data_IF_432517951762
#
_entry.id   IF_432517951762
#
_cell.length_a   1.000
_cell.length_b   1.000
_cell.length_c   1.000
_cell.angle_alpha   90.00
_cell.angle_beta   90.00
_cell.angle_gamma   90.00
#
_symmetry.space_group_name_H-M   'P 1'
#
loop_
_entity.id
_entity.type
_entity.pdbx_description
1 polymer ?
#
# COMPACT_ATOMS: atom_id res chain seq x y z
N UNK A 1 -4.82 3.53 -19.21
CA UNK A 1 -6.12 3.16 -19.32
C UNK A 1 -6.95 3.14 -18.18
N UNK A 2 -8.48 3.59 -18.13
CA UNK A 2 -8.95 3.55 -17.22
C UNK A 2 -10.10 2.39 -16.88
N UNK A 3 -10.51 2.43 -15.36
CA UNK A 3 -11.23 1.78 -14.91
C UNK A 3 -12.91 1.61 -15.78
N UNK A 4 -12.89 2.76 -16.19
CA UNK A 4 -14.19 2.74 -16.71
C UNK A 4 -14.08 2.09 -18.22
N UNK A 5 -13.01 2.17 -19.01
CA UNK A 5 -12.57 1.92 -20.17
C UNK A 5 -13.05 -0.03 -20.05
N UNK A 6 -11.95 -0.33 -18.91
CA UNK A 6 -12.12 -1.96 -18.49
C UNK A 6 -13.63 -2.40 -18.97
N UNK A 7 -14.11 -1.44 -17.77
CA UNK A 7 -15.80 -2.08 -17.74
C UNK A 7 -16.66 -1.99 -19.24
N UNK A 8 -16.36 -1.10 -19.64
CA UNK A 8 -16.98 -1.20 -21.67
C UNK A 8 -16.45 -2.52 -22.13
N UNK A 9 -15.66 -3.17 -21.71
CA UNK A 9 -15.33 -3.86 -22.51
C UNK A 9 -16.14 -5.55 -22.29
N UNK A 10 -16.54 -5.44 -20.76
CA UNK A 10 -17.29 -6.29 -20.59
C UNK A 10 -19.21 -5.99 -20.47
N UNK A 11 -19.04 -5.54 -20.63
CA UNK A 11 -20.97 -4.74 -21.51
C UNK A 11 -21.45 -4.36 -19.95
N UNK A 12 -21.04 -3.66 -19.04
CA UNK A 12 -21.02 -3.18 -17.79
C UNK A 12 -21.82 -1.49 -17.96
N UNK A 13 -22.76 -1.32 -17.49
CA UNK A 13 -23.16 0.22 -17.95
C UNK A 13 -22.64 0.96 -16.78
N UNK A 14 -22.41 2.60 -17.23
CA UNK A 14 -21.61 3.34 -16.51
C UNK A 14 -22.01 3.61 -15.33
N UNK A 15 -23.05 4.23 -14.99
CA UNK A 15 -23.66 4.23 -13.88
C UNK A 15 -23.59 2.79 -12.77
N UNK A 16 -23.72 1.50 -13.36
CA UNK A 16 -23.40 0.61 -12.17
C UNK A 16 -21.69 0.63 -11.91
N UNK A 17 -20.80 0.94 -12.88
CA UNK A 17 -19.53 0.78 -12.74
C UNK A 17 -19.58 1.87 -11.78
N UNK A 18 -19.41 3.34 -12.04
CA UNK A 18 -19.66 4.62 -11.05
C UNK A 18 -19.84 4.31 -9.52
N UNK A 19 -20.80 3.76 -9.59
CA UNK A 19 -21.74 3.01 -7.87
C UNK A 19 -20.52 2.22 -7.52
N UNK A 20 -20.55 1.45 -8.06
CA UNK A 20 -19.06 0.07 -7.59
C UNK A 20 -17.82 1.21 -7.23
N UNK A 21 -17.01 1.98 -7.56
CA UNK A 21 -16.30 2.97 -8.12
C UNK A 21 -16.35 3.88 -6.84
N UNK A 22 -17.29 3.76 -6.81
CA UNK A 22 -17.70 5.02 -5.60
C UNK A 22 -17.76 4.50 -3.87
N UNK A 23 -18.46 3.47 -4.22
CA UNK A 23 -18.25 2.06 -2.47
C UNK A 23 -17.07 2.30 -2.50
N UNK A 24 -16.08 1.52 -3.18
CA UNK A 24 -14.30 1.31 -3.34
C UNK A 24 -13.69 2.25 -2.48
N UNK A 25 -13.91 3.68 -3.16
CA UNK A 25 -12.99 5.02 -2.76
C UNK A 25 -12.25 4.76 -3.91
N UNK A 26 -12.72 4.50 -5.12
CA UNK A 26 -11.96 4.18 -6.05
C UNK A 26 -11.25 3.35 -6.32
N UNK A 27 -11.00 1.99 -5.16
CA UNK A 27 -9.69 1.60 -5.95
C UNK A 27 -8.35 1.50 -4.90
N UNK A 28 -7.41 0.39 -4.64
CA UNK A 28 -6.33 1.15 -4.81
C UNK A 28 -5.26 1.67 -5.62
N UNK A 29 -5.93 1.30 -7.53
CA UNK A 29 -4.78 1.72 -8.43
C UNK A 29 -4.89 3.46 -7.73
N UNK A 30 -6.59 4.08 -7.84
CA UNK A 30 -6.38 5.69 -7.62
C UNK A 30 -5.74 6.01 -6.07
N UNK A 31 -6.04 5.19 -5.17
CA UNK A 31 -5.81 5.77 -4.07
C UNK A 31 -3.69 5.69 -3.96
N UNK A 32 -3.21 5.15 -4.56
CA UNK A 32 -1.86 4.75 -4.49
C UNK A 32 -1.27 5.61 -5.98
N UNK A 33 -2.02 5.88 -7.09
CA UNK A 33 -1.57 7.56 -7.85
C UNK A 33 -1.72 8.45 -7.24
N UNK A 34 -2.73 8.62 -6.84
CA UNK A 34 -2.60 10.01 -5.83
C UNK A 34 -1.77 10.01 -4.21
N UNK A 35 -1.61 8.86 -4.14
CA UNK A 35 -0.41 8.95 -2.60
C UNK A 35 0.57 9.93 -2.50
N UNK A 36 0.63 10.89 -1.62
CA UNK A 36 2.08 11.45 -1.35
C UNK A 36 2.81 10.25 -0.95
N UNK A 37 4.06 9.80 -1.43
CA UNK A 37 5.07 9.38 -1.05
C UNK A 37 5.24 8.96 0.78
N UNK A 38 5.70 7.51 1.12
CA UNK A 38 5.90 6.37 0.04
C UNK A 38 4.54 5.89 -0.06
N UNK A 39 4.16 5.87 -1.22
CA UNK A 39 2.84 5.38 -1.89
C UNK A 39 2.15 3.69 -1.07
N UNK A 40 3.15 2.77 -1.12
CA UNK A 40 2.99 1.88 -0.82
C UNK A 40 2.57 2.10 0.45
N UNK A 41 2.82 2.88 1.23
CA UNK A 41 2.14 2.72 2.63
C UNK A 41 0.64 2.61 2.93
N UNK A 42 -0.32 2.59 1.72
CA UNK A 42 -1.34 2.70 1.13
C UNK A 42 -1.43 1.17 1.05
N UNK A 43 -0.99 0.51 0.64
CA UNK A 43 -1.10 -1.09 1.07
C UNK A 43 -0.98 -1.97 2.46
N UNK A 44 -0.56 -1.08 3.78
CA UNK A 44 -0.49 -1.37 4.52
C UNK A 44 -1.66 -1.77 5.22
N UNK A 45 -3.03 -1.92 4.56
CA UNK A 45 -4.66 -2.53 4.86
C UNK A 45 -4.65 -3.10 4.18
N UNK A 46 -4.14 -3.73 3.07
CA UNK A 46 -4.35 -4.50 1.65
C UNK A 46 -4.98 -5.77 2.23
N UNK A 47 -6.14 -6.44 1.98
CA UNK A 47 -7.16 -6.09 0.97
C UNK A 47 -8.39 -5.33 1.67
N UNK A 48 -8.43 -4.69 2.67
CA UNK A 48 -9.75 -4.20 3.51
C UNK A 48 -10.46 -2.84 2.99
N UNK A 49 -9.81 -2.41 1.69
CA UNK A 49 -10.54 -1.69 1.05
C UNK A 49 -11.80 -2.50 0.14
N UNK A 50 -11.20 -3.55 0.00
CA UNK A 50 -12.35 -4.33 -0.50
C UNK A 50 -13.44 -5.39 0.27
N UNK A 51 -13.14 -5.50 1.50
CA UNK A 51 -13.60 -6.10 2.75
C UNK A 51 -14.06 -4.96 3.65
N UNK A 52 -13.37 -5.19 5.14
CA UNK A 52 -14.17 -4.64 6.16
C UNK A 52 -14.99 -3.23 5.64
N UNK A 53 -14.43 -2.32 5.03
CA UNK A 53 -14.55 -0.98 4.64
C UNK A 53 -16.00 -0.74 4.02
N UNK A 54 -16.28 -1.68 3.54
CA UNK A 54 -17.08 -1.75 2.66
C UNK A 54 -18.71 -2.65 2.61
N UNK A 55 -18.44 -3.93 4.08
CA UNK A 55 -18.86 -4.80 4.38
C UNK A 55 -20.71 -4.52 4.26
N UNK A 56 -21.21 -3.78 5.15
CA UNK A 56 -22.60 -3.01 4.20
C UNK A 56 -22.68 -2.98 3.16
N UNK A 57 -21.98 -2.91 1.84
CA UNK A 57 -22.41 -2.99 0.58
C UNK A 57 -22.18 -4.15 0.21
N UNK A 58 -21.98 -5.27 0.77
CA UNK A 58 -21.67 -6.78 -0.22
C UNK A 58 -23.82 -7.41 -0.45
N UNK A 59 -24.48 -6.80 -0.41
CA UNK A 59 -25.59 -7.36 -0.92
C UNK A 59 -25.84 -6.52 -2.10
N UNK A 60 -25.35 -5.04 -2.29
CA UNK A 60 -25.96 -4.79 -3.45
C UNK A 60 -24.88 -5.33 -4.08
N UNK A 61 -23.37 -5.08 -3.91
CA UNK A 61 -21.94 -5.46 -4.64
C UNK A 61 -22.42 -7.09 -5.21
N UNK A 62 -22.77 -7.92 -4.03
CA UNK A 62 -23.26 -9.65 -5.10
C UNK A 62 -24.09 -9.90 -6.49
N UNK A 63 -25.01 -8.42 -6.67
CA UNK A 63 -25.84 -8.39 -7.76
C UNK A 63 -25.28 -8.75 -8.83
N UNK A 64 -26.01 -9.17 -9.92
CA UNK A 64 -25.19 -9.03 -11.48
C UNK A 64 -25.24 -7.59 -11.88
N UNK A 65 -23.93 -7.66 -12.36
CA UNK A 65 -23.08 -6.77 -13.34
C UNK A 65 -22.95 -5.86 -12.36
N UNK A 66 -23.08 -5.62 -10.99
CA UNK A 66 -22.22 -4.94 -10.03
C UNK A 66 -20.72 -5.76 -9.42
N UNK A 67 -21.42 -7.46 -9.12
CA UNK A 67 -20.23 -8.35 -8.84
C UNK A 67 -19.04 -8.16 -10.11
N UNK A 68 -19.60 -8.54 -11.50
CA UNK A 68 -18.50 -7.90 -12.38
C UNK A 68 -18.23 -6.52 -12.74
N UNK A 69 -18.96 -5.22 -12.10
CA UNK A 69 -17.80 -4.24 -11.81
C UNK A 69 -16.92 -4.29 -10.86
N UNK A 70 -16.87 -4.64 -9.38
CA UNK A 70 -16.53 -4.92 -8.32
C UNK A 70 -15.21 -6.07 -8.80
N UNK A 71 -15.92 -7.09 -9.15
CA UNK A 71 -14.36 -8.00 -10.01
C UNK A 71 -13.30 -7.23 -10.89
N UNK A 72 -13.89 -6.39 -11.39
CA UNK A 72 -12.81 -5.51 -12.68
C UNK A 72 -12.12 -4.91 -12.03
N UNK A 73 -12.73 -4.48 -10.74
CA UNK A 73 -12.15 -3.18 -9.93
C UNK A 73 -10.73 -3.83 -9.50
N UNK A 74 -11.13 -4.98 -8.62
CA UNK A 74 -10.05 -5.38 -7.72
C UNK A 74 -9.07 -6.23 -9.38
N UNK A 75 -9.28 -7.33 -10.05
CA UNK A 75 -8.41 -7.49 -10.86
C UNK A 75 -7.77 -6.37 -11.25
N UNK A 76 -8.33 -4.92 -11.75
CA UNK A 76 -7.57 -3.92 -12.40
C UNK A 76 -6.47 -3.53 -10.88
N UNK A 77 -6.79 -3.76 -10.05
CA UNK A 77 -6.01 -3.26 -9.30
C UNK A 77 -4.83 -3.80 -8.49
N UNK A 78 -5.29 -5.55 -8.13
CA UNK A 78 -3.94 -6.69 -8.18
C UNK A 78 -3.21 -6.39 -9.56
N UNK A 79 -3.72 -6.60 -10.85
CA UNK A 79 -3.08 -6.55 -12.72
C UNK A 79 -1.78 -5.51 -12.23
N UNK A 80 -2.20 -3.89 -11.74
CA UNK A 80 -1.57 -2.75 -11.87
C UNK A 80 -0.06 -2.69 -10.47
N UNK A 81 -1.09 -3.44 -10.00
CA UNK A 81 -0.15 -3.66 -7.90
C UNK A 81 1.23 -4.53 -8.76
N UNK A 82 0.64 -5.92 -9.17
CA UNK A 82 2.13 -6.96 -9.94
C UNK A 82 2.87 -6.49 -10.90
N UNK A 83 1.70 -5.95 -11.83
CA UNK A 83 2.76 -5.42 -12.99
C UNK A 83 3.44 -4.34 -12.67
N UNK A 84 3.31 -3.58 -12.05
CA UNK A 84 4.56 -2.36 -11.33
C UNK A 84 5.33 -3.03 -10.36
N UNK A 85 5.20 -4.04 -9.92
CA UNK A 85 6.54 -4.97 -9.09
C UNK A 85 7.19 -5.85 -9.97
N UNK A 86 6.98 -6.39 -11.08
CA UNK A 86 7.36 -7.15 -11.90
C UNK A 86 8.23 -6.20 -12.63
N UNK A 87 7.45 -5.02 -13.02
CA UNK A 87 9.11 -4.49 -13.61
C UNK A 87 9.74 -3.51 -12.92
N UNK A 88 9.41 -3.31 -11.40
CA UNK A 88 10.52 -2.79 -10.79
C UNK A 88 11.96 -3.92 -10.46
N UNK A 89 11.16 -5.53 -9.96
CA UNK A 89 12.04 -6.69 -9.22
C UNK A 89 12.71 -7.03 -10.83
N UNK A 90 12.10 -6.55 -12.24
CA UNK A 90 12.99 -7.39 -13.43
C UNK A 90 12.57 -8.89 -13.64
N UNK A 91 11.38 -9.48 -12.74
CA UNK A 91 10.91 -10.42 -12.72
C UNK A 91 9.41 -10.24 -14.19
N UNK A 92 8.98 -11.74 -14.53
CA UNK A 92 8.27 -11.52 -15.37
C UNK A 92 6.54 -11.69 -14.74
N UNK A 93 5.70 -10.45 -15.31
CA UNK A 93 3.97 -10.72 -14.83
C UNK A 93 3.69 -12.52 -15.18
N UNK A 94 3.29 -12.59 -14.21
CA UNK A 94 2.71 -14.07 -14.00
C UNK A 94 1.30 -13.51 -14.22
N UNK A 95 0.43 -13.92 -15.11
CA UNK A 95 -1.12 -14.04 -14.43
C UNK A 95 -1.51 -15.10 -13.75
N UNK A 96 -0.61 -16.31 -13.67
CA UNK A 96 -1.33 -17.34 -12.06
C UNK A 96 -1.10 -16.82 -10.37
N UNK A 97 -0.29 -15.70 -10.86
CA UNK A 97 0.09 -14.96 -9.30
C UNK A 97 -0.89 -13.75 -9.53
N UNK A 98 -1.32 -13.22 -10.16
CA UNK A 98 -2.79 -12.97 -10.57
C UNK A 98 -3.93 -12.90 -10.13
N UNK A 99 -4.37 -14.26 -10.77
CA UNK A 99 -5.03 -15.19 -10.25
C UNK A 99 -5.67 -15.45 -8.89
N UNK A 100 -4.27 -16.07 -7.95
CA UNK A 100 -4.16 -16.54 -6.96
C UNK A 100 -4.58 -15.02 -6.20
N UNK A 101 -4.21 -13.78 -6.24
CA UNK A 101 -3.73 -12.83 -5.49
C UNK A 101 -5.46 -12.47 -5.48
N UNK A 102 -6.36 -12.22 -6.79
CA UNK A 102 -7.22 -11.67 -6.95
C UNK A 102 -8.62 -12.79 -5.93
N UNK A 103 -8.22 -14.11 -6.29
CA UNK A 103 -8.98 -15.03 -5.51
C UNK A 103 -9.16 -14.96 -4.07
N UNK A 104 -7.71 -14.84 -3.45
CA UNK A 104 -7.22 -14.66 -1.94
C UNK A 104 -8.05 -13.14 -1.85
N UNK A 105 -8.63 -12.27 -2.43
CA UNK A 105 -9.56 -11.25 -1.84
C UNK A 105 -10.83 -11.45 -1.56
N UNK A 106 -11.64 -12.52 -2.57
CA UNK A 106 -12.81 -12.66 -2.65
C UNK A 106 -12.93 -14.15 -1.94
N UNK A 107 -11.65 -14.88 -1.26
CA UNK A 107 -11.81 -15.89 0.20
C UNK A 107 -11.81 -15.19 1.12
N UNK A 108 -11.26 -13.87 0.95
CA UNK A 108 -10.97 -12.94 2.39
C UNK A 108 -12.83 -12.08 2.82
N UNK A 109 -13.31 -12.22 1.43
CA UNK A 109 -14.76 -11.27 1.13
C UNK A 109 -15.76 -12.50 1.94
N UNK A 110 -15.29 -14.01 1.35
CA UNK A 110 -16.57 -14.53 1.87
C UNK A 110 -15.96 -14.91 3.67
N UNK A 111 -14.99 -15.32 4.03
CA UNK A 111 -14.70 -15.53 4.99
C UNK A 111 -15.37 -14.70 6.22
N UNK A 112 -14.98 -13.16 6.12
CA UNK A 112 -15.43 -12.14 6.60
C UNK A 112 -17.28 -12.37 6.67
N UNK A 113 -17.54 -12.39 5.39
CA UNK A 113 -19.14 -12.16 5.05
C UNK A 113 -19.91 -13.35 5.99
N UNK A 114 -19.35 -15.03 5.96
CA UNK A 114 -19.64 -16.04 6.60
C UNK A 114 -19.53 -15.74 8.46
N UNK A 115 -18.48 -14.86 8.58
CA UNK A 115 -18.70 -14.52 10.19
C UNK A 115 -19.27 -13.42 10.52
N UNK A 116 -20.00 -12.57 9.79
CA UNK A 116 -20.86 -11.72 9.90
C UNK A 116 -22.17 -12.12 9.60
N UNK A 117 -22.42 -13.14 9.10
CA UNK A 117 -24.20 -13.74 8.74
C UNK A 117 -24.59 -13.04 7.53
N UNK A 118 -24.01 -12.87 6.58
CA UNK A 118 -24.29 -11.53 5.37
C UNK A 118 -24.15 -12.80 4.34
N UNK A 119 -25.17 -13.95 3.95
CA UNK A 119 -25.99 -14.13 2.50
C UNK A 119 -25.36 -13.59 1.81
N UNK A 120 -25.57 -13.01 1.06
CA UNK A 120 -25.34 -11.95 -0.17
C UNK A 120 -23.95 -11.82 -0.53
N UNK A 121 -22.75 -11.70 -0.70
CA UNK A 121 -21.62 -10.95 -1.03
C UNK A 121 -21.02 -11.55 -2.58
N UNK A 122 -20.12 -10.48 -3.05
CA UNK A 122 -19.46 -10.69 -4.20
C UNK A 122 -18.65 -11.71 -4.30
N UNK A 123 -18.94 -12.49 -5.45
CA UNK A 123 -18.40 -13.95 -5.85
C UNK A 123 -17.41 -13.75 -6.82
N UNK A 124 -16.07 -14.63 -7.05
CA UNK A 124 -15.29 -14.65 -8.10
C UNK A 124 -16.52 -15.31 -9.39
N UNK A 125 -16.42 -14.82 -10.42
CA UNK A 125 -16.91 -15.35 -12.05
C UNK A 125 -16.08 -14.80 -13.29
N UNK A 126 -15.04 -15.11 -12.48
CA UNK A 126 -14.02 -15.55 -13.68
C UNK A 126 -14.00 -14.24 -15.18
N UNK A 127 -13.95 -12.42 -14.75
CA UNK A 127 -13.56 -11.33 -15.67
C UNK A 127 -12.17 -11.46 -15.25
N UNK A 128 -11.34 -11.57 -16.61
CA UNK A 128 -10.23 -11.02 -16.54
C UNK A 128 -10.11 -10.41 -18.04
N UNK A 129 -9.33 -9.30 -18.00
CA UNK A 129 -9.13 -8.86 -19.38
C UNK A 129 -7.94 -8.15 -18.98
N UNK A 130 -7.39 -7.90 -20.25
CA UNK A 130 -5.97 -7.09 -20.47
C UNK A 130 -6.13 -5.69 -19.55
N UNK A 131 -5.11 -5.60 -18.20
CA UNK A 131 -5.33 -3.85 -17.72
C UNK A 131 -3.45 -3.54 -17.48
N UNK A 132 -2.82 -4.38 -18.93
CA UNK A 132 -1.76 -3.48 -19.13
C UNK A 132 -1.33 -2.13 -19.00
N UNK A 133 -2.32 -1.58 -20.05
CA UNK A 133 -2.39 0.07 -19.41
C UNK A 133 -2.45 1.05 -18.78
N UNK A 134 -2.59 0.15 -17.17
CA UNK A 134 -2.79 0.87 -16.03
C UNK A 134 -1.22 0.59 -15.49
N UNK A 135 -0.63 -0.76 -15.83
CA UNK A 135 1.04 -0.59 -15.34
C UNK A 135 1.82 0.88 -15.49
N UNK A 136 1.84 1.54 -16.41
CA UNK A 136 2.63 2.77 -16.78
C UNK A 136 2.60 3.86 -15.96
N UNK A 137 1.17 4.07 -15.10
CA UNK A 137 0.63 4.96 -14.18
C UNK A 137 1.56 4.84 -12.67
N UNK A 138 1.54 3.77 -12.44
CA UNK A 138 2.27 3.27 -10.70
C UNK A 138 3.31 3.32 -10.88
N UNK A 139 3.97 2.91 -11.93
CA UNK A 139 5.58 2.63 -11.89
C UNK A 139 6.14 4.35 -12.40
N UNK A 140 5.65 4.81 -12.86
CA UNK A 140 6.06 6.51 -13.17
C UNK A 140 6.19 6.98 -12.09
N UNK A 141 4.79 6.82 -11.33
CA UNK A 141 4.61 6.93 -9.62
C UNK A 141 5.65 6.38 -9.07
N UNK A 142 6.14 5.35 -8.67
CA UNK A 142 7.06 4.75 -8.06
C UNK A 142 8.69 5.16 -8.58
N UNK A 143 8.82 5.20 -9.85
CA UNK A 143 10.09 5.90 -10.16
C UNK A 143 10.60 7.41 -9.58
N UNK A 144 9.06 8.27 -9.91
CA UNK A 144 9.65 9.45 -8.97
C UNK A 144 9.80 9.62 -7.52
N UNK A 145 9.15 8.59 -6.72
CA UNK A 145 9.91 8.42 -5.31
C UNK A 145 10.91 7.58 -4.95
N UNK A 146 11.90 7.11 -5.96
CA UNK A 146 12.78 6.54 -6.04
C UNK A 146 14.26 8.08 -6.15
N UNK A 147 13.74 8.59 -6.96
CA UNK A 147 14.55 9.91 -7.04
C UNK A 147 14.47 11.01 -6.30
N UNK A 148 13.32 10.87 -5.26
CA UNK A 148 13.43 11.87 -4.17
C UNK A 148 14.42 11.07 -2.93
N UNK A 149 14.40 12.31 -1.69
CA UNK A 149 15.34 12.09 -1.01
C UNK A 149 14.65 11.17 0.33
N UNK A 150 15.22 10.23 0.89
CA UNK A 150 14.35 9.43 1.87
C UNK A 150 13.74 10.21 2.51
N UNK A 151 14.74 10.68 3.62
CA UNK A 151 14.85 11.62 4.82
C UNK A 151 13.18 12.84 4.81
N UNK A 152 13.49 12.90 3.47
CA UNK A 152 12.31 14.03 3.67
C UNK A 152 10.49 13.17 3.28
N UNK A 153 10.85 12.35 2.00
CA UNK A 153 10.19 10.98 2.46
C UNK A 153 9.37 10.63 4.02
N UNK A 154 10.26 10.63 4.85
CA UNK A 154 9.81 9.86 5.86
C UNK A 154 9.60 11.13 6.72
N UNK A 155 10.38 12.33 6.72
CA UNK A 155 9.79 13.33 8.01
C UNK A 155 8.30 14.42 7.25
N UNK A 156 8.26 14.28 5.74
CA UNK A 156 6.80 14.79 5.50
C UNK A 156 5.90 13.80 5.78
N UNK A 157 6.16 12.36 5.65
CA UNK A 157 4.65 11.18 6.10
C UNK A 157 4.61 11.64 7.39
N UNK A 158 5.95 11.40 8.25
CA UNK A 158 5.35 11.74 9.99
C UNK A 158 4.75 13.15 10.35
N UNK A 159 5.35 14.72 9.41
CA UNK A 159 4.60 16.14 9.92
C UNK A 159 3.11 15.61 9.59
N UNK A 160 2.69 14.40 8.30
CA UNK A 160 1.10 14.46 7.81
C UNK A 160 0.30 13.44 8.49
N UNK A 161 1.10 12.59 9.57
CA UNK A 161 0.72 11.81 10.35
C UNK A 161 -0.55 12.26 11.27
N UNK A 162 -1.67 11.34 11.67
CA UNK A 162 -2.22 11.51 13.21
C UNK A 162 -1.29 11.53 13.70
N UNK A 163 -0.62 10.53 14.55
CA UNK A 163 0.29 10.75 15.51
C UNK A 163 0.33 12.47 15.71
N UNK A 164 1.41 12.60 14.36
CA UNK A 164 1.86 14.17 14.55
C UNK A 164 0.65 15.44 15.37
N UNK A 165 -0.77 15.12 14.55
CA UNK A 165 -1.81 15.70 14.49
C UNK A 165 -2.23 15.91 16.07
N UNK A 166 -2.01 14.33 16.31
CA UNK A 166 -2.49 14.41 17.71
C UNK A 166 -1.68 15.07 18.87
N UNK A 167 -0.23 14.88 18.66
CA UNK A 167 0.97 15.78 19.25
C UNK A 167 1.01 17.24 19.53
N UNK A 168 0.17 17.93 17.76
CA UNK A 168 0.10 19.22 17.95
C UNK A 168 -1.00 20.17 18.33
N UNK A 169 -1.80 18.88 18.83
CA UNK A 169 -3.27 19.02 19.71
C UNK A 169 -3.22 19.41 21.07
N UNK A 170 -1.98 18.42 21.43
CA UNK A 170 -1.68 18.47 22.83
C UNK A 170 -0.47 19.18 23.48
N UNK A 171 -0.02 19.82 22.34
CA UNK A 171 1.39 20.45 22.87
C UNK A 171 1.78 21.73 21.82
N UNK A 172 2.18 22.42 22.22
CA UNK A 172 1.85 24.21 21.92
C UNK A 172 3.23 24.19 20.59
N UNK A 173 4.50 23.33 21.29
CA UNK A 173 5.66 23.66 20.50
C UNK A 173 5.56 22.72 19.61
N UNK A 174 4.95 21.64 19.19
CA UNK A 174 4.38 20.76 18.22
C UNK A 174 4.25 21.71 17.25
N UNK A 175 3.55 22.62 17.82
CA UNK A 175 2.94 23.44 16.19
C UNK A 175 3.79 24.71 15.27
N UNK A 176 4.77 24.13 16.02
CA UNK A 176 6.47 25.41 15.77
C UNK A 176 7.00 24.23 14.65
N UNK A 177 6.68 23.41 14.74
CA UNK A 177 7.84 21.95 13.96
C UNK A 177 6.94 22.26 12.02
N UNK A 178 7.58 22.04 11.27
CA UNK A 178 7.70 22.35 10.03
C UNK A 178 8.20 20.82 9.49
N UNK A 179 7.95 20.51 8.24
CA UNK A 179 8.37 19.45 7.74
C UNK A 179 9.70 18.64 7.97
N UNK A 180 11.04 20.05 7.58
CA UNK A 180 12.27 19.64 7.70
C UNK A 180 12.43 19.06 8.95
N UNK A 181 11.43 19.38 10.10
CA UNK A 181 11.94 19.08 11.39
C UNK A 181 10.88 18.15 12.42
N UNK A 182 10.40 17.64 11.35
CA UNK A 182 9.61 16.91 12.03
C UNK A 182 9.76 15.74 12.79
N UNK A 183 11.16 15.02 12.54
CA UNK A 183 11.76 13.81 13.15
C UNK A 183 11.74 14.12 14.89
N UNK A 184 12.10 15.64 15.02
CA UNK A 184 12.67 16.20 16.21
C UNK A 184 11.42 16.10 17.02
N UNK A 185 10.82 15.78 16.94
CA UNK A 185 9.17 15.68 17.48
C UNK A 185 9.39 14.40 18.32
N UNK A 186 9.84 13.25 18.27
CA UNK A 186 10.03 12.12 18.40
C UNK A 186 11.12 12.50 20.44
N UNK A 187 11.98 12.94 19.70
CA UNK A 187 13.21 13.88 20.85
C UNK A 187 12.82 14.42 21.87
N UNK A 188 11.70 15.01 21.23
CA UNK A 188 10.51 15.84 22.13
C UNK A 188 9.10 15.40 22.70
N UNK A 189 9.04 14.21 22.14
CA UNK A 189 7.74 14.08 23.08
C UNK A 189 8.48 12.86 24.38
N UNK A 190 7.11 13.57 25.24
CA UNK A 190 6.84 12.53 26.38
C UNK A 190 6.55 10.98 26.32
N UNK A 191 5.63 10.75 25.32
CA UNK A 191 5.04 9.85 24.99
C UNK A 191 5.68 9.14 23.38
N UNK A 192 6.88 9.14 22.99
CA UNK A 192 7.47 8.86 21.46
C UNK A 192 6.71 7.51 20.76
N UNK A 193 6.07 6.83 22.10
CA UNK A 193 5.70 5.30 21.48
C UNK A 193 4.87 5.15 19.93
N UNK A 194 4.37 6.16 19.63
CA UNK A 194 2.94 6.30 18.99
C UNK A 194 4.10 6.56 17.79
N UNK A 195 4.80 7.62 17.75
CA UNK A 195 6.09 8.16 16.83
C UNK A 195 7.41 7.14 15.97
N UNK A 196 7.65 6.62 17.18
CA UNK A 196 8.61 5.81 17.17
C UNK A 196 8.35 4.14 16.08
N UNK A 197 6.82 3.92 16.45
CA UNK A 197 6.13 2.94 15.40
C UNK A 197 5.95 2.92 14.15
N UNK A 198 5.43 4.34 14.09
CA UNK A 198 5.42 4.73 12.55
C UNK A 198 6.55 5.07 12.35
N UNK A 199 7.59 5.75 12.75
CA UNK A 199 9.16 5.73 12.35
C UNK A 199 9.80 4.31 11.79
N UNK A 200 9.75 3.17 12.37
CA UNK A 200 9.96 1.81 12.12
C UNK A 200 9.68 1.65 11.10
N UNK A 201 8.17 1.55 11.10
CA UNK A 201 7.63 1.29 9.45
C UNK A 201 8.04 1.85 8.66
N UNK A 202 7.94 3.23 8.42
CA UNK A 202 8.28 3.98 7.36
C UNK A 202 9.72 3.94 6.85
N UNK A 203 10.73 4.01 7.92
CA UNK A 203 11.77 3.28 7.65
C UNK A 203 12.02 1.69 6.91
N UNK A 204 11.21 1.04 7.35
CA UNK A 204 11.51 -0.35 6.63
C UNK A 204 11.10 0.40 5.16
N UNK A 205 9.22 0.66 5.03
CA UNK A 205 8.83 0.81 3.70
C UNK A 205 9.93 1.47 2.95
N UNK A 206 10.45 2.50 3.69
CA UNK A 206 11.26 3.22 2.58
C UNK A 206 12.64 2.77 1.86
N UNK A 207 13.26 2.07 2.75
CA UNK A 207 14.08 1.41 2.61
C UNK A 207 13.73 0.27 1.77
N UNK A 208 12.66 -0.79 1.77
CA UNK A 208 12.49 -1.22 1.09
C UNK A 208 12.12 -1.32 -0.58
N UNK A 209 11.07 -0.39 -0.56
CA UNK A 209 10.59 0.32 -1.95
C UNK A 209 11.07 1.44 -2.86
N UNK A 210 12.03 2.71 -1.38
CA UNK A 210 12.59 3.05 -1.95
C UNK A 210 14.08 3.36 -2.66
N UNK A 211 14.80 2.87 -1.60
CA UNK A 211 16.31 2.73 -1.73
C UNK A 211 16.78 1.75 -1.98
N UNK A 212 15.34 0.61 -2.57
CA UNK A 212 16.20 -0.65 -2.90
C UNK A 212 14.68 -0.82 -3.84
N UNK A 213 14.22 -2.19 -3.97
CA UNK A 213 13.30 -2.76 -5.26
C UNK A 213 12.86 -3.96 -3.76
N UNK A 214 13.12 -4.70 -2.62
CA UNK A 214 13.37 -5.64 -2.37
C UNK A 214 11.47 -6.30 -2.05
N UNK A 215 10.63 -4.68 -1.69
CA UNK A 215 9.00 -4.70 -1.90
C UNK A 215 8.16 -5.15 -2.60
N UNK A 216 8.84 -4.71 -3.78
CA UNK A 216 8.64 -5.55 -5.46
C UNK A 216 9.51 -6.87 -5.63
N UNK A 217 10.08 -7.33 -4.97
CA UNK A 217 10.57 -8.81 -5.13
C UNK A 217 9.75 -9.54 -4.30
N UNK A 218 9.26 -9.67 -3.33
CA UNK A 218 8.13 -9.81 -2.28
C UNK A 218 7.22 -10.02 -2.77
N UNK A 219 6.49 -9.08 -3.57
CA UNK A 219 5.25 -8.98 -3.72
C UNK A 219 5.52 -10.20 -4.88
N UNK A 220 6.67 -10.22 -5.83
CA UNK A 220 6.47 -10.96 -6.99
C UNK A 220 6.38 -12.74 -6.42
N UNK A 221 7.26 -12.82 -5.15
CA UNK A 221 7.38 -13.74 -4.45
C UNK A 221 6.60 -14.84 -3.80
N UNK A 222 5.96 -13.62 -2.58
CA UNK A 222 4.85 -14.30 -2.21
C UNK A 222 3.19 -13.39 -2.13
N UNK A 223 3.22 -12.86 -3.32
CA UNK A 223 1.34 -11.80 -3.36
C UNK A 223 1.78 -10.64 -2.42
N UNK A 224 0.60 -9.78 -2.66
CA UNK A 224 0.68 -8.29 -2.04
C UNK A 224 1.12 -8.19 -0.86
N UNK A 225 -0.50 -9.02 -0.05
CA UNK A 225 0.06 -9.30 1.17
C UNK A 225 0.64 -9.90 1.50
N UNK A 226 1.41 -10.64 1.90
CA UNK A 226 2.33 -11.64 2.08
C UNK A 226 3.94 -10.80 2.17
N UNK A 227 4.04 -10.12 0.60
CA UNK A 227 5.04 -9.57 0.49
C UNK A 227 5.10 -8.58 1.05
N UNK A 228 4.32 -7.47 1.68
CA UNK A 228 4.43 -6.61 2.85
C UNK A 228 4.82 -7.30 4.21
N UNK A 229 4.02 -8.09 4.29
CA UNK A 229 4.46 -8.78 5.57
C UNK A 229 5.83 -9.30 6.08
N UNK A 230 6.38 -9.83 5.25
CA UNK A 230 7.59 -10.34 4.85
C UNK A 230 8.56 -9.17 5.01
N UNK A 231 7.77 -8.11 4.44
CA UNK A 231 9.34 -6.94 4.55
C UNK A 231 9.28 -6.74 5.80
N UNK A 232 7.77 -6.53 6.52
CA UNK A 232 7.95 -6.12 7.58
C UNK A 232 8.83 -6.95 8.45
N UNK A 233 8.76 -8.27 8.66
CA UNK A 233 9.43 -8.78 9.45
C UNK A 233 10.93 -9.02 9.10
N UNK A 234 11.43 -8.78 7.68
CA UNK A 234 12.90 -8.91 7.30
C UNK A 234 13.14 -7.61 7.61
N UNK A 235 12.20 -6.50 7.64
CA UNK A 235 13.55 -4.95 7.88
C UNK A 235 13.45 -5.08 9.71
N UNK A 236 12.52 -5.64 10.48
CA UNK A 236 12.81 -5.82 12.01
C UNK A 236 13.87 -6.21 12.27
N UNK A 237 14.25 -7.96 11.41
CA UNK A 237 15.33 -8.86 11.47
C UNK A 237 16.61 -8.10 11.20
N UNK A 238 16.67 -7.19 10.34
CA UNK A 238 18.12 -6.76 9.34
C UNK A 238 18.29 -5.63 10.86
N UNK A 239 17.43 -4.96 11.31
CA UNK A 239 17.50 -4.18 12.92
C UNK A 239 18.18 -5.44 13.89
N UNK A 240 18.04 -6.25 13.74
CA UNK A 240 18.86 -6.54 14.98
C UNK A 240 19.82 -8.06 14.96
N UNK A 241 19.96 -8.53 13.82
CA UNK A 241 20.79 -9.57 13.38
C UNK A 241 21.68 -9.43 11.75
N UNK A 242 21.69 -8.61 11.16
CA UNK A 242 22.29 -9.07 9.44
C UNK A 242 23.40 -8.92 9.63
N UNK A 243 24.79 -9.66 9.37
CA UNK A 243 26.25 -8.97 9.30
C UNK A 243 26.29 -7.85 8.21
N UNK A 244 27.50 -7.19 8.46
CA UNK A 244 27.44 -5.82 7.51
C UNK A 244 28.10 -6.60 6.04
N UNK A 245 27.28 -5.39 4.99
CA UNK A 245 28.24 -6.25 3.84
C UNK A 245 27.41 -7.44 3.15
N UNK A 246 26.22 -8.06 3.19
CA UNK A 246 25.25 -9.25 2.85
C UNK A 246 23.95 -8.93 2.09
N UNK A 247 23.87 -7.96 2.66
CA UNK A 247 22.15 -7.81 1.84
C UNK A 247 21.72 -6.16 1.45
N UNK A 248 21.74 -5.79 0.56
CA UNK A 248 21.25 -4.76 0.44
C UNK A 248 20.31 -3.81 0.87
N UNK A 249 18.99 -4.91 1.25
CA UNK A 249 17.97 -4.19 1.77
C UNK A 249 18.24 -3.62 3.47
N UNK A 250 19.18 -5.00 4.23
CA UNK A 250 19.54 -4.36 5.34
C UNK A 250 20.53 -3.29 5.24
N UNK A 251 21.36 -3.08 4.62
CA UNK A 251 22.44 -1.56 4.44
C UNK A 251 21.90 -0.45 4.70
N UNK A 252 20.70 -0.30 3.24
CA UNK A 252 19.73 0.63 3.39
C UNK A 252 19.15 0.90 4.40
N UNK A 253 18.85 -0.23 5.37
CA UNK A 253 17.75 0.05 6.37
C UNK A 253 18.63 0.71 7.72
N UNK A 254 20.27 0.08 7.71
CA UNK A 254 20.80 0.71 8.42
C UNK A 254 21.72 1.64 8.09
N UNK A 255 21.90 2.15 6.82
CA UNK A 255 21.99 3.71 6.62
C UNK A 255 20.73 5.01 6.98
N UNK A 256 19.64 4.44 6.39
CA UNK A 256 18.74 5.20 6.84
C UNK A 256 18.11 5.76 7.97
N UNK A 257 18.34 4.64 8.95
CA UNK A 257 18.16 4.25 10.71
C UNK A 257 19.61 5.28 11.09
N UNK A 258 20.75 5.44 10.82
CA UNK A 258 21.67 6.32 11.09
C UNK A 258 21.56 7.35 10.88
N UNK A 259 21.26 8.05 10.13
CA UNK A 259 20.96 9.17 9.48
C UNK A 259 19.56 9.87 10.23
N UNK A 260 18.86 8.82 10.50
CA UNK A 260 17.28 9.54 11.28
C UNK A 260 17.91 9.60 12.43
N UNK A 261 18.53 8.70 13.22
CA UNK A 261 18.74 8.96 14.60
C UNK A 261 19.89 10.01 14.38
N UNK A 262 21.01 10.67 13.45
CA UNK A 262 21.74 12.09 13.45
C UNK A 262 20.57 13.02 13.57
N UNK A 263 19.31 13.06 13.03
CA UNK A 263 18.30 14.09 13.07
C UNK A 263 17.69 14.21 14.35
N UNK A 264 17.65 13.19 14.59
CA UNK A 264 16.33 13.03 16.05
C UNK A 264 17.28 13.56 16.86
N UNK A 265 18.79 13.26 17.17
CA UNK A 265 19.88 13.56 18.41
C UNK A 265 20.55 14.41 18.39
N UNK A 266 20.75 15.27 16.84
CA UNK A 266 21.52 16.91 16.83
C UNK A 266 20.60 17.49 17.67
N UNK A 267 21.00 17.88 19.38
CA UNK A 267 20.96 18.32 20.40
C UNK A 267 21.10 17.58 21.55
#
# INVERSE_FOLDING_TARGET
MDYFKLIKKISVSKEVATKVYRICNGGYFTRLYYAKPPMIVKLRYWPNGYTKKIIKDFPLLARPRYNEAFEMLVFSDVFSIIGMSSSLSGESLSMSLIEEEVNSVFSTIKEIAEDQGISDYPTRTSVMIDASGLIPDLLAKRNEEKEMNYLQIISDAIYDSDAMQKLREKYPWAKNLSRETSLKAISLSKEPDNLLSLLDFLTVVVAGSVATNEFDKLVMKYGIRNGLKMLIKEGHSAVMNVKDGSDDFAEAMRKIKDEINSQINYF
#
